data_IF_193483526478
#
_entry.id   IF_193483526478
#
_cell.length_a   1.000
_cell.length_b   1.000
_cell.length_c   1.000
_cell.angle_alpha   90.00
_cell.angle_beta   90.00
_cell.angle_gamma   90.00
#
_symmetry.space_group_name_H-M   'P 1'
#
loop_
_entity.id
_entity.type
_entity.pdbx_description
1 polymer ?
#
# COMPACT_ATOMS: atom_id res chain seq x y z
N UNK A 1 18.44 -0.50 -21.40
CA UNK A 1 16.98 -0.95 -19.58
C UNK A 1 15.76 -1.24 -20.73
N UNK A 2 14.86 -1.87 -20.25
CA UNK A 2 13.66 -1.61 -20.94
C UNK A 2 12.13 -1.49 -20.23
N UNK A 3 11.35 -1.29 -20.31
CA UNK A 3 9.96 -0.91 -19.88
C UNK A 3 9.75 -1.78 -18.86
N UNK A 4 10.17 -2.92 -18.84
CA UNK A 4 10.32 -4.10 -17.58
C UNK A 4 10.92 -3.81 -16.83
N UNK A 5 11.66 -3.16 -16.84
CA UNK A 5 12.97 -3.00 -15.39
C UNK A 5 12.11 -1.81 -14.49
N UNK A 6 11.09 -1.15 -14.62
CA UNK A 6 10.75 -0.30 -14.37
C UNK A 6 8.83 -0.50 -14.01
N UNK A 7 9.02 -1.76 -13.90
CA UNK A 7 7.88 -2.15 -13.18
C UNK A 7 7.89 -3.69 -12.31
N UNK A 8 7.41 -3.14 -10.75
CA UNK A 8 7.80 -3.61 -9.92
C UNK A 8 7.12 -5.45 -9.59
N UNK A 9 5.87 -5.51 -11.05
CA UNK A 9 5.07 -6.60 -10.98
C UNK A 9 6.00 -7.73 -11.71
N UNK A 10 7.09 -7.09 -12.36
CA UNK A 10 8.33 -8.48 -13.15
C UNK A 10 9.16 -8.15 -12.25
N UNK A 11 10.20 -9.32 -12.45
CA UNK A 11 11.45 -10.20 -12.20
C UNK A 11 12.01 -8.86 -12.23
N UNK A 12 12.20 -8.63 -13.71
CA UNK A 12 13.19 -7.88 -14.22
C UNK A 12 13.70 -6.40 -13.58
N UNK A 13 11.82 -5.85 -13.05
CA UNK A 13 12.11 -4.67 -12.20
C UNK A 13 11.91 -4.88 -10.45
N UNK A 14 11.16 -5.48 -10.30
CA UNK A 14 11.13 -6.06 -8.61
C UNK A 14 11.99 -5.81 -8.09
N UNK A 15 11.81 -5.20 -6.72
CA UNK A 15 12.60 -5.50 -5.64
C UNK A 15 13.45 -6.61 -5.03
N UNK A 16 14.57 -7.40 -5.26
CA UNK A 16 14.63 -8.97 -5.01
C UNK A 16 13.97 -9.43 -3.83
N UNK A 17 14.13 -8.49 -2.74
CA UNK A 17 14.43 -8.64 -1.29
C UNK A 17 12.27 -8.69 -1.04
N UNK A 18 11.88 -8.24 -1.39
CA UNK A 18 10.41 -7.64 -0.97
C UNK A 18 9.80 -8.09 -2.55
N UNK A 19 9.69 -8.56 -3.60
CA UNK A 19 9.60 -8.98 -4.88
C UNK A 19 8.17 -7.78 -5.17
N UNK A 20 8.60 -6.82 -5.46
CA UNK A 20 7.66 -6.08 -5.80
C UNK A 20 6.48 -5.41 -4.94
N UNK A 21 6.62 -5.90 -3.36
CA UNK A 21 5.11 -5.74 -2.26
C UNK A 21 5.88 -4.56 -1.64
N UNK A 22 7.38 -3.75 -1.46
CA UNK A 22 7.39 -2.83 -0.81
C UNK A 22 7.65 -2.88 0.79
N UNK A 23 7.26 -4.07 1.05
CA UNK A 23 7.12 -4.83 2.39
C UNK A 23 7.68 -5.77 2.66
N UNK A 24 8.21 -6.65 3.86
CA UNK A 24 8.83 -7.53 4.17
C UNK A 24 8.34 -7.99 5.56
N UNK A 25 7.85 -9.09 5.71
CA UNK A 25 7.67 -9.75 7.12
C UNK A 25 9.14 -9.44 8.22
N UNK A 26 8.69 -8.98 8.93
CA UNK A 26 9.72 -8.68 10.09
C UNK A 26 9.30 -9.61 11.57
N UNK A 27 10.09 -10.06 12.61
CA UNK A 27 9.95 -10.26 14.20
C UNK A 27 9.43 -9.17 14.72
N UNK A 28 8.51 -8.95 15.72
CA UNK A 28 8.39 -7.95 16.25
C UNK A 28 9.57 -8.04 18.07
N UNK A 29 9.93 -6.99 18.40
CA UNK A 29 10.98 -7.14 19.18
C UNK A 29 9.98 -7.83 20.63
N UNK A 30 8.53 -7.57 20.77
CA UNK A 30 7.59 -8.72 21.69
C UNK A 30 7.73 -9.74 21.96
N UNK A 31 8.47 -10.57 20.58
CA UNK A 31 8.77 -12.22 20.94
C UNK A 31 9.86 -11.93 21.67
N UNK A 32 10.66 -11.29 21.93
CA UNK A 32 11.57 -11.18 23.62
C UNK A 32 11.10 -10.30 24.60
N UNK A 33 11.02 -11.26 25.85
CA UNK A 33 10.43 -10.86 26.97
C UNK A 33 11.96 -10.19 27.54
N UNK A 34 12.11 -9.11 27.75
CA UNK A 34 13.41 -8.31 28.08
C UNK A 34 13.85 -8.49 29.39
N UNK A 35 12.61 -8.31 30.15
CA UNK A 35 12.96 -8.64 31.83
C UNK A 35 13.30 -9.96 32.07
N UNK A 36 12.84 -10.92 31.22
CA UNK A 36 13.05 -12.46 31.79
C UNK A 36 14.15 -13.05 31.20
N UNK A 37 14.29 -14.53 31.89
CA UNK A 37 15.55 -14.81 31.97
C UNK A 37 15.59 -15.67 30.28
N UNK A 38 16.25 -16.42 29.80
CA UNK A 38 15.92 -17.27 28.61
C UNK A 38 15.13 -18.92 29.17
N UNK A 39 15.48 -18.95 30.29
CA UNK A 39 14.76 -20.73 30.83
C UNK A 39 12.91 -20.04 31.36
N UNK A 40 13.01 -18.82 31.71
CA UNK A 40 12.11 -18.33 32.64
C UNK A 40 11.18 -17.72 31.45
N UNK A 41 10.91 -17.79 30.30
CA UNK A 41 9.80 -17.18 29.03
C UNK A 41 10.62 -16.40 28.25
N UNK A 42 12.13 -15.62 28.36
CA UNK A 42 12.74 -14.85 27.48
C UNK A 42 11.99 -14.75 25.93
N UNK A 43 11.62 -15.78 25.49
CA UNK A 43 11.68 -15.97 24.21
C UNK A 43 10.05 -16.69 24.33
N UNK A 44 9.05 -15.86 23.88
CA UNK A 44 7.66 -15.89 23.97
C UNK A 44 6.94 -17.27 23.30
N UNK A 45 7.75 -17.92 22.23
CA UNK A 45 7.31 -19.04 21.67
C UNK A 45 8.64 -20.09 21.83
N UNK A 46 9.18 -20.23 22.94
CA UNK A 46 9.44 -20.95 23.84
C UNK A 46 8.90 -22.04 24.58
N UNK A 47 8.47 -23.31 25.04
CA UNK A 47 8.10 -23.79 25.97
C UNK A 47 9.57 -24.31 26.79
N UNK A 48 8.95 -24.65 28.30
CA UNK A 48 10.76 -24.27 29.25
C UNK A 48 11.59 -25.36 28.62
N UNK A 49 11.32 -26.58 28.28
CA UNK A 49 11.96 -28.28 27.99
C UNK A 49 13.01 -27.68 26.38
N UNK A 50 12.21 -26.67 25.68
CA UNK A 50 12.35 -26.45 24.46
C UNK A 50 13.71 -25.07 24.79
N UNK A 51 13.54 -23.92 25.68
CA UNK A 51 14.30 -23.23 26.03
C UNK A 51 15.55 -23.67 26.57
N UNK A 52 15.33 -24.85 27.48
CA UNK A 52 17.10 -25.30 28.12
C UNK A 52 17.66 -26.07 27.26
N UNK A 53 16.79 -26.68 26.00
CA UNK A 53 17.79 -27.20 24.85
C UNK A 53 18.46 -26.28 24.00
N UNK A 54 17.66 -25.23 23.42
CA UNK A 54 18.61 -24.13 22.68
C UNK A 54 19.30 -23.26 23.77
N UNK A 55 19.06 -23.08 24.56
CA UNK A 55 20.25 -21.97 25.76
C UNK A 55 21.33 -23.16 26.19
N UNK A 56 21.69 -24.37 26.02
CA UNK A 56 22.61 -24.97 26.32
C UNK A 56 23.34 -25.29 24.54
N UNK A 57 23.20 -24.93 23.62
CA UNK A 57 23.59 -24.94 22.08
C UNK A 57 24.09 -23.72 22.02
N UNK A 58 22.97 -22.49 22.66
CA UNK A 58 23.71 -21.11 22.74
C UNK A 58 24.57 -21.00 23.64
N UNK A 59 24.82 -20.96 24.73
CA UNK A 59 25.99 -21.27 25.66
C UNK A 59 27.32 -22.37 25.03
N UNK A 60 26.90 -23.16 24.16
CA UNK A 60 28.30 -23.78 23.74
C UNK A 60 28.79 -22.87 22.19
N UNK A 61 28.17 -22.36 21.48
CA UNK A 61 28.04 -21.06 21.04
C UNK A 61 29.28 -20.12 21.40
N UNK A 62 28.53 -19.74 22.58
CA UNK A 62 29.55 -18.41 23.15
C UNK A 62 30.82 -18.86 23.60
N UNK A 63 30.99 -19.79 24.34
CA UNK A 63 32.31 -20.83 25.07
C UNK A 63 33.17 -20.95 23.68
N UNK A 64 32.50 -21.09 22.44
CA UNK A 64 33.23 -21.37 21.52
C UNK A 64 34.31 -20.31 20.78
N UNK A 65 33.12 -18.99 20.71
CA UNK A 65 33.32 -17.34 20.68
C UNK A 65 34.43 -16.39 21.46
N UNK A 66 34.36 -17.68 22.70
CA UNK A 66 35.35 -16.96 24.09
C UNK A 66 34.58 -15.40 24.74
N UNK A 67 32.66 -15.74 24.21
CA UNK A 67 32.28 -14.33 25.35
C UNK A 67 31.76 -15.42 26.28
N UNK A 68 31.15 -14.66 27.09
CA UNK A 68 31.09 -14.84 28.79
C UNK A 68 29.55 -15.54 28.38
N UNK A 69 29.18 -16.73 29.23
CA UNK A 69 27.51 -16.79 28.79
C UNK A 69 26.56 -16.01 29.99
N UNK A 70 25.69 -15.80 29.54
CA UNK A 70 24.48 -15.08 30.58
C UNK A 70 23.55 -16.03 31.16
N UNK A 71 23.90 -16.38 32.12
CA UNK A 71 23.41 -17.32 33.17
C UNK A 71 22.33 -16.83 34.02
N UNK A 72 21.40 -16.82 33.34
CA UNK A 72 20.13 -16.61 34.65
C UNK A 72 19.95 -15.05 35.01
N UNK A 73 21.07 -14.36 33.73
CA UNK A 73 20.27 -12.76 33.81
C UNK A 73 19.07 -12.45 32.74
N UNK A 74 18.30 -11.32 32.99
CA UNK A 74 17.10 -10.99 31.79
C UNK A 74 17.94 -10.85 30.47
N UNK A 75 17.15 -10.66 29.35
CA UNK A 75 17.31 -10.53 28.16
C UNK A 75 17.93 -8.55 28.43
N UNK A 76 17.23 -7.81 28.64
CA UNK A 76 17.60 -6.34 28.34
C UNK A 76 19.44 -6.11 29.17
N UNK A 77 19.87 -7.17 29.93
CA UNK A 77 21.30 -7.34 30.61
C UNK A 77 21.94 -7.82 29.17
N UNK A 78 22.18 -8.41 28.35
CA UNK A 78 22.84 -9.06 27.30
C UNK A 78 23.58 -7.87 26.70
N UNK A 79 24.28 -8.27 26.12
CA UNK A 79 25.67 -7.22 25.51
C UNK A 79 24.36 -7.12 23.87
N UNK A 80 24.98 -6.20 23.07
CA UNK A 80 24.66 -6.34 21.75
C UNK A 80 24.62 -7.44 20.75
N UNK A 81 25.99 -7.73 20.78
CA UNK A 81 26.96 -9.22 21.01
C UNK A 81 26.12 -10.56 21.09
N UNK A 82 26.02 -10.24 22.09
CA UNK A 82 24.76 -11.27 23.26
C UNK A 82 23.64 -11.65 22.11
N UNK A 83 22.97 -10.68 22.13
CA UNK A 83 21.51 -10.26 21.52
C UNK A 83 21.57 -10.87 20.38
N UNK A 84 22.77 -10.61 19.31
CA UNK A 84 22.76 -10.95 17.83
C UNK A 84 23.09 -12.13 17.51
N UNK A 85 23.61 -12.69 18.16
CA UNK A 85 24.46 -13.98 18.44
C UNK A 85 23.48 -14.85 18.87
N UNK A 86 22.39 -14.51 19.81
CA UNK A 86 21.16 -15.44 20.05
C UNK A 86 19.95 -15.29 18.86
N UNK A 87 19.92 -13.98 18.29
CA UNK A 87 18.96 -13.91 17.01
C UNK A 87 19.35 -14.98 16.18
N UNK A 88 20.70 -14.76 15.48
CA UNK A 88 21.04 -14.85 14.10
C UNK A 88 22.13 -16.67 14.41
N UNK A 89 22.68 -16.55 15.48
CA UNK A 89 23.33 -17.93 16.15
C UNK A 89 24.50 -17.89 14.79
N UNK A 90 24.57 -18.82 14.31
CA UNK A 90 26.27 -18.95 13.63
C UNK A 90 25.90 -17.92 12.21
N UNK A 91 25.19 -17.42 12.04
CA UNK A 91 24.80 -16.61 10.93
C UNK A 91 24.97 -15.22 11.11
N UNK A 92 25.32 -14.84 12.04
CA UNK A 92 25.61 -13.57 12.71
C UNK A 92 26.09 -12.90 12.27
N UNK A 93 26.37 -11.56 12.40
CA UNK A 93 27.62 -10.64 11.89
C UNK A 93 28.84 -10.52 13.04
N UNK A 94 28.47 -10.98 13.87
CA UNK A 94 29.82 -10.68 14.93
C UNK A 94 30.65 -11.98 14.87
N UNK A 95 30.45 -13.18 14.07
CA UNK A 95 31.36 -13.87 13.62
C UNK A 95 32.28 -13.57 12.54
N UNK A 96 33.56 -13.88 12.68
CA UNK A 96 34.52 -13.21 11.90
C UNK A 96 34.41 -14.79 10.50
N UNK A 97 34.60 -14.59 9.71
CA UNK A 97 34.87 -15.51 8.37
C UNK A 97 35.90 -16.68 8.74
N UNK A 98 37.00 -16.61 10.08
CA UNK A 98 38.13 -17.96 9.72
C UNK A 98 37.05 -18.44 11.19
N UNK A 99 36.50 -17.42 11.87
CA UNK A 99 35.55 -17.93 13.09
C UNK A 99 34.36 -19.11 12.70
N UNK A 100 34.04 -19.30 11.33
CA UNK A 100 33.07 -19.29 10.51
C UNK A 100 33.30 -20.97 10.23
N UNK A 101 34.66 -20.94 9.37
CA UNK A 101 35.17 -22.56 9.08
C UNK A 101 35.39 -23.59 9.91
N UNK A 102 35.42 -23.08 11.26
CA UNK A 102 35.54 -23.85 12.22
C UNK A 102 34.52 -24.36 13.12
N UNK A 103 33.21 -23.70 12.56
CA UNK A 103 32.30 -23.56 13.65
C UNK A 103 31.51 -25.66 13.16
N UNK A 104 30.55 -26.22 14.17
CA UNK A 104 30.10 -27.27 13.53
C UNK A 104 29.24 -26.80 13.07
N UNK A 105 28.78 -27.64 11.97
CA UNK A 105 28.25 -27.92 10.77
C UNK A 105 26.66 -28.26 11.15
N UNK A 106 26.69 -29.39 11.84
CA UNK A 106 25.53 -30.03 12.04
C UNK A 106 25.01 -29.50 13.98
N UNK A 107 23.78 -29.56 14.24
CA UNK A 107 23.23 -29.16 15.44
C UNK A 107 23.33 -30.23 16.22
N UNK A 108 23.37 -31.83 15.57
CA UNK A 108 23.91 -33.13 16.40
C UNK A 108 25.37 -32.74 17.19
N UNK A 109 26.01 -31.86 17.01
CA UNK A 109 27.34 -31.38 16.78
C UNK A 109 27.45 -29.87 17.57
N UNK A 110 26.44 -29.85 18.35
CA UNK A 110 26.12 -28.27 19.18
C UNK A 110 26.29 -27.07 18.25
N UNK A 111 25.56 -27.32 17.17
CA UNK A 111 25.48 -25.86 16.04
C UNK A 111 23.90 -25.57 16.58
N UNK A 112 24.49 -23.81 16.98
CA UNK A 112 23.41 -22.91 16.97
C UNK A 112 23.07 -21.89 15.82
N UNK A 113 21.71 -21.98 15.26
CA UNK A 113 21.47 -21.28 14.72
C UNK A 113 20.71 -20.18 14.16
N UNK A 114 20.51 -20.07 15.76
CA UNK A 114 19.80 -18.91 16.40
C UNK A 114 18.10 -18.69 16.12
N UNK A 115 17.47 -17.87 16.64
CA UNK A 115 15.72 -17.77 16.50
C UNK A 115 15.42 -17.37 15.24
N UNK A 116 15.94 -16.31 15.39
CA UNK A 116 15.23 -16.25 13.95
C UNK A 116 15.11 -16.67 12.42
N UNK A 117 16.68 -17.35 11.93
CA UNK A 117 16.59 -18.10 11.08
C UNK A 117 15.67 -19.61 11.07
N UNK A 118 15.77 -20.26 12.00
CA UNK A 118 14.39 -21.05 12.06
C UNK A 118 13.28 -20.12 12.06
N UNK A 119 12.45 -19.75 12.84
CA UNK A 119 11.43 -18.52 12.00
C UNK A 119 11.10 -18.49 10.94
N UNK A 120 12.16 -18.02 10.31
CA UNK A 120 11.64 -17.87 8.69
C UNK A 120 12.34 -18.94 8.06
N UNK A 121 12.71 -20.27 8.47
CA UNK A 121 12.82 -21.52 7.86
C UNK A 121 11.23 -22.12 8.23
N UNK A 122 10.97 -22.14 8.92
CA UNK A 122 9.63 -22.66 9.31
C UNK A 122 8.70 -21.91 8.67
N UNK A 123 8.19 -20.81 8.42
CA UNK A 123 7.98 -19.80 8.20
C UNK A 123 7.64 -19.98 6.09
N UNK A 124 8.68 -20.37 5.69
CA UNK A 124 8.95 -20.89 4.26
C UNK A 124 8.42 -21.89 3.96
N UNK A 125 8.36 -23.01 4.71
CA UNK A 125 7.92 -24.59 4.80
C UNK A 125 6.71 -24.26 4.91
N UNK A 126 5.92 -23.48 5.70
CA UNK A 126 4.50 -23.08 5.74
C UNK A 126 3.18 -22.55 4.57
N UNK A 127 2.52 -22.64 4.23
CA UNK A 127 1.72 -22.16 3.36
C UNK A 127 0.98 -20.56 3.86
N UNK A 128 0.92 -20.48 5.50
CA UNK A 128 0.71 -19.35 6.11
C UNK A 128 1.85 -19.55 7.59
N UNK A 129 1.41 -18.33 8.01
CA UNK A 129 2.09 -18.04 9.40
C UNK A 129 2.03 -18.75 10.75
N UNK A 130 2.31 -19.96 11.03
CA UNK A 130 2.19 -20.25 11.70
C UNK A 130 1.89 -20.15 13.30
N UNK A 131 0.54 -20.43 13.41
CA UNK A 131 -0.73 -19.72 14.92
C UNK A 131 0.13 -19.26 16.15
N UNK A 132 1.14 -19.78 16.64
CA UNK A 132 1.82 -19.36 17.61
C UNK A 132 2.75 -18.21 17.35
N UNK A 133 2.92 -17.91 16.08
CA UNK A 133 4.36 -16.75 15.55
C UNK A 133 3.45 -15.67 15.37
N UNK A 134 2.29 -15.89 14.88
CA UNK A 134 1.09 -14.60 14.03
C UNK A 134 1.17 -13.39 14.98
N UNK A 135 1.48 -13.76 16.39
CA UNK A 135 1.05 -12.38 17.11
C UNK A 135 2.38 -11.41 16.48
N UNK A 136 3.35 -12.14 16.49
CA UNK A 136 4.74 -12.11 16.54
C UNK A 136 5.58 -11.25 15.36
N UNK A 137 4.57 -11.75 14.40
CA UNK A 137 5.18 -11.52 13.12
C UNK A 137 4.33 -9.92 12.31
N UNK A 138 4.61 -9.19 11.60
CA UNK A 138 3.74 -7.84 11.60
C UNK A 138 4.99 -7.72 9.97
N UNK A 139 4.18 -6.81 9.20
CA UNK A 139 4.57 -6.37 7.72
C UNK A 139 5.05 -4.89 8.52
N UNK A 140 6.73 -4.72 7.96
CA UNK A 140 7.35 -3.43 7.91
C UNK A 140 7.92 -2.60 6.05
N UNK A 141 8.21 -1.94 6.56
CA UNK A 141 8.73 -1.25 5.02
C UNK A 141 10.09 -2.34 4.15
N UNK A 142 10.14 -2.30 3.57
CA UNK A 142 11.73 -3.28 2.99
C UNK A 142 12.36 -2.76 3.49
N UNK A 143 13.87 -3.22 3.62
CA UNK A 143 14.84 -2.32 4.21
C UNK A 143 16.24 -2.16 3.14
N UNK A 144 15.39 -3.13 1.88
CA UNK A 144 16.53 -2.63 0.73
C UNK A 144 16.24 -1.75 -0.12
N UNK A 145 14.80 -1.46 -0.62
CA UNK A 145 14.07 -0.43 -1.57
C UNK A 145 13.42 0.90 -0.81
N UNK A 146 13.23 0.38 0.90
CA UNK A 146 12.98 1.64 1.61
C UNK A 146 11.45 1.42 1.12
N UNK A 147 10.58 0.32 0.36
CA UNK A 147 9.23 0.70 0.08
C UNK A 147 8.94 1.12 -1.35
N UNK A 148 10.14 1.30 -2.22
CA UNK A 148 10.23 1.77 -3.35
C UNK A 148 10.11 0.66 -4.59
N UNK A 149 9.71 -0.59 -3.64
CA UNK A 149 9.11 -1.86 -4.52
C UNK A 149 10.13 -2.05 -6.16
N UNK A 150 11.32 -0.83 -6.29
CA UNK A 150 11.97 -1.30 -7.67
C UNK A 150 13.16 -2.00 -7.18
N UNK A 151 13.98 -2.93 -7.75
CA UNK A 151 15.64 -2.93 -7.49
C UNK A 151 16.26 -1.94 -7.65
N UNK A 152 17.76 -2.11 -7.32
CA UNK A 152 18.87 -0.91 -7.00
C UNK A 152 18.79 -0.36 -8.46
N UNK A 153 19.08 -0.58 -9.43
CA UNK A 153 19.51 -0.17 -10.81
C UNK A 153 18.48 0.66 -11.14
N UNK A 154 17.02 0.49 -11.23
CA UNK A 154 15.85 0.51 -11.88
C UNK A 154 15.78 1.75 -11.09
N UNK A 155 15.57 2.01 -9.55
CA UNK A 155 15.04 3.22 -8.58
C UNK A 155 16.24 4.19 -8.81
N UNK A 156 17.21 3.67 -9.58
CA UNK A 156 18.18 4.78 -9.70
C UNK A 156 18.21 6.17 -11.05
N UNK A 157 17.88 5.64 -11.76
CA UNK A 157 17.33 6.15 -12.75
C UNK A 157 16.84 7.48 -12.83
N UNK A 158 16.82 8.30 -13.74
CA UNK A 158 16.32 9.69 -13.84
C UNK A 158 16.12 10.30 -14.61
N UNK A 159 14.79 11.10 -14.88
CA UNK A 159 14.46 11.99 -16.00
C UNK A 159 14.40 13.57 -15.48
N UNK A 160 15.12 14.70 -16.00
CA UNK A 160 15.24 15.67 -15.24
C UNK A 160 15.50 15.50 -13.69
N UNK A 161 16.48 15.00 -13.48
CA UNK A 161 16.92 14.67 -12.34
C UNK A 161 15.90 14.19 -10.81
N UNK A 162 15.07 13.86 -11.60
CA UNK A 162 13.90 13.06 -10.76
C UNK A 162 13.76 11.58 -10.65
N UNK A 163 14.27 10.59 -9.80
CA UNK A 163 13.73 9.15 -9.49
C UNK A 163 12.69 9.02 -10.21
N UNK A 164 12.14 7.65 -10.60
CA UNK A 164 10.61 6.88 -10.67
C UNK A 164 10.18 7.54 -9.38
N UNK A 165 10.21 7.02 -8.13
CA UNK A 165 9.96 6.22 -6.74
C UNK A 165 9.63 8.21 -6.47
N UNK A 166 10.42 9.04 -6.81
CA UNK A 166 10.06 10.66 -5.69
C UNK A 166 8.86 10.53 -6.80
N UNK A 167 8.90 10.81 -8.35
CA UNK A 167 7.78 11.33 -9.13
C UNK A 167 6.60 10.49 -8.55
N UNK A 168 5.96 9.21 -8.12
CA UNK A 168 5.15 8.58 -8.15
C UNK A 168 4.86 8.54 -6.44
N UNK A 169 5.74 9.25 -5.47
CA UNK A 169 4.98 9.47 -4.32
C UNK A 169 4.03 11.03 -4.39
N UNK A 170 5.44 11.86 -4.97
CA UNK A 170 4.53 13.32 -5.11
C UNK A 170 3.02 13.04 -5.45
N UNK A 171 2.39 13.91 -4.68
CA UNK A 171 1.27 14.38 -5.56
C UNK A 171 1.38 14.47 -7.14
N UNK A 172 -0.31 14.44 -7.33
CA UNK A 172 -0.39 14.51 -9.02
C UNK A 172 0.08 15.68 -9.42
N UNK A 173 -0.63 16.89 -8.67
CA UNK A 173 0.69 18.39 -9.01
C UNK A 173 2.19 18.45 -9.08
N UNK A 174 2.70 17.60 -8.36
CA UNK A 174 4.24 17.19 -8.71
C UNK A 174 4.10 16.79 -10.08
N UNK A 175 3.69 15.14 -10.21
CA UNK A 175 4.05 15.17 -11.57
C UNK A 175 3.29 15.54 -12.60
N UNK A 176 2.61 16.56 -12.54
CA UNK A 176 1.94 17.42 -13.49
C UNK A 176 3.23 18.22 -13.83
N UNK A 177 3.81 18.81 -12.88
CA UNK A 177 5.24 19.97 -12.91
C UNK A 177 6.18 19.49 -13.77
N UNK A 178 6.50 17.81 -13.20
CA UNK A 178 7.32 17.14 -13.99
C UNK A 178 7.18 16.83 -15.21
N UNK A 179 6.15 16.89 -15.68
CA UNK A 179 5.81 16.53 -16.98
C UNK A 179 6.06 17.59 -17.71
N UNK A 180 5.80 19.08 -17.30
CA UNK A 180 5.86 20.52 -17.83
C UNK A 180 7.49 20.54 -18.24
N UNK A 181 8.83 20.61 -16.82
CA UNK A 181 9.88 20.47 -16.78
C UNK A 181 10.40 19.75 -18.25
N UNK A 182 9.80 18.33 -18.47
CA UNK A 182 10.07 17.73 -19.63
C UNK A 182 9.60 18.55 -20.83
N UNK A 183 8.09 18.70 -21.11
CA UNK A 183 8.19 19.53 -22.15
C UNK A 183 8.57 21.11 -22.79
N UNK A 184 9.17 21.26 -21.41
CA UNK A 184 10.19 22.61 -22.09
C UNK A 184 11.58 22.58 -22.77
N UNK A 185 12.05 20.72 -22.74
CA UNK A 185 13.34 20.19 -22.99
C UNK A 185 12.84 19.85 -24.89
N UNK A 186 12.73 20.38 -25.72
CA UNK A 186 12.24 20.44 -26.73
C UNK A 186 13.21 18.90 -27.90
N UNK A 187 14.44 18.67 -27.53
CA UNK A 187 14.99 17.44 -27.69
C UNK A 187 14.41 16.00 -26.80
N UNK A 188 13.94 16.43 -25.33
CA UNK A 188 13.58 15.38 -24.74
C UNK A 188 11.70 14.85 -25.03
N UNK A 189 11.19 16.17 -25.31
CA UNK A 189 9.93 16.24 -25.91
C UNK A 189 9.81 15.06 -27.01
N UNK A 190 10.85 15.43 -27.91
CA UNK A 190 10.64 15.08 -29.38
C UNK A 190 10.14 13.28 -29.43
N UNK A 191 10.54 12.70 -28.51
CA UNK A 191 10.59 11.21 -28.16
C UNK A 191 9.35 10.65 -27.47
N UNK A 192 8.95 11.61 -26.68
CA UNK A 192 7.91 10.97 -26.06
C UNK A 192 6.90 12.18 -25.59
N UNK A 193 6.51 12.81 -26.39
CA UNK A 193 5.20 14.18 -26.53
C UNK A 193 4.22 13.11 -26.37
N UNK A 194 3.68 11.81 -27.38
CA UNK A 194 2.49 11.40 -26.80
C UNK A 194 2.29 11.13 -25.42
N UNK A 195 3.18 10.86 -24.68
CA UNK A 195 3.26 9.98 -23.81
C UNK A 195 3.32 10.96 -22.53
N UNK A 196 3.58 12.37 -22.83
CA UNK A 196 3.52 13.69 -22.10
C UNK A 196 1.66 13.73 -22.09
N UNK A 197 1.65 13.89 -23.24
CA UNK A 197 0.32 14.22 -23.47
C UNK A 197 -1.01 13.53 -22.80
N UNK A 198 -0.37 11.73 -22.99
CA UNK A 198 -1.39 11.09 -22.46
C UNK A 198 -1.40 11.11 -21.01
N UNK A 199 -0.20 11.43 -20.14
CA UNK A 199 0.31 12.11 -18.73
C UNK A 199 -1.23 12.91 -18.36
N UNK A 200 -0.43 13.79 -18.77
CA UNK A 200 -1.13 15.34 -18.63
C UNK A 200 -2.76 15.25 -18.53
N UNK A 201 -3.07 14.53 -19.74
CA UNK A 201 -4.47 14.70 -19.79
C UNK A 201 -5.19 13.59 -18.40
N UNK A 202 -4.87 12.73 -18.12
CA UNK A 202 -5.16 11.88 -17.52
C UNK A 202 -4.78 12.53 -16.28
N UNK A 203 -3.68 13.13 -15.36
CA UNK A 203 -4.32 13.93 -13.67
C UNK A 203 -4.95 14.91 -14.25
N UNK A 204 -5.08 15.88 -15.34
CA UNK A 204 -5.70 17.01 -15.20
C UNK A 204 -7.53 16.98 -15.06
N UNK A 205 -7.84 15.51 -15.73
CA UNK A 205 -9.05 14.82 -15.36
C UNK A 205 -9.45 14.40 -14.30
N UNK A 206 -8.16 13.85 -13.65
CA UNK A 206 -8.55 13.05 -12.13
C UNK A 206 -8.36 14.98 -10.90
N UNK A 207 -7.81 15.86 -11.72
CA UNK A 207 -7.36 17.04 -10.71
C UNK A 207 -8.90 17.77 -10.85
N UNK A 208 -10.07 18.07 -11.83
CA UNK A 208 -11.08 18.43 -12.29
C UNK A 208 -12.10 17.65 -11.07
N UNK A 209 -11.72 16.56 -10.35
CA UNK A 209 -12.59 15.52 -9.55
C UNK A 209 -12.14 16.06 -8.21
N UNK A 210 -11.17 17.22 -7.75
CA UNK A 210 -10.40 17.47 -6.38
C UNK A 210 -9.59 16.23 -6.19
N UNK A 211 -8.71 15.26 -6.76
CA UNK A 211 -8.05 14.54 -6.20
C UNK A 211 -6.72 14.36 -6.62
N UNK A 212 -6.79 15.58 -6.97
CA UNK A 212 -5.04 16.57 -7.45
C UNK A 212 -4.07 16.15 -6.12
N UNK A 213 -4.43 15.45 -4.22
CA UNK A 213 -3.56 15.37 -3.34
C UNK A 213 -3.16 14.04 -3.64
N UNK A 214 -3.71 13.02 -4.34
CA UNK A 214 -3.52 11.86 -4.31
C UNK A 214 -2.12 11.50 -5.22
N UNK A 215 -1.28 10.49 -4.39
CA UNK A 215 -0.29 9.97 -5.00
C UNK A 215 -0.04 8.73 -6.27
N UNK A 216 0.60 8.31 -6.82
CA UNK A 216 0.19 7.40 -7.67
C UNK A 216 1.11 6.02 -6.91
N UNK A 217 1.64 6.69 -6.27
CA UNK A 217 1.85 5.24 -5.33
C UNK A 217 1.01 5.06 -4.39
N UNK A 218 -0.30 5.79 -3.86
CA UNK A 218 -0.92 5.42 -3.22
C UNK A 218 -2.20 3.68 -3.28
N UNK A 219 -1.64 3.40 -2.19
CA UNK A 219 -2.46 1.98 -2.43
C UNK A 219 -4.43 2.09 -2.86
N UNK A 220 -4.93 1.58 -3.57
CA UNK A 220 -5.77 1.54 -3.84
C UNK A 220 -7.30 0.89 -3.25
N UNK A 221 -6.39 0.46 -1.88
CA UNK A 221 -7.52 -0.41 -1.01
C UNK A 221 -7.78 0.72 0.77
N UNK A 222 -6.43 2.03 0.49
CA UNK A 222 -6.56 3.10 0.91
C UNK A 222 -7.35 4.07 0.75
N UNK A 223 -8.04 4.06 -0.26
CA UNK A 223 -8.36 5.31 -0.85
C UNK A 223 -10.24 5.46 0.11
N UNK A 224 -10.86 6.43 0.37
CA UNK A 224 -12.24 6.43 1.00
C UNK A 224 -12.98 5.97 -0.31
N UNK A 225 -14.54 6.11 0.11
CA UNK A 225 -15.76 5.34 -0.91
C UNK A 225 -15.46 6.79 -1.85
N UNK A 226 -15.59 7.96 -1.47
CA UNK A 226 -15.53 8.92 -2.61
C UNK A 226 -14.15 8.85 -3.62
N UNK A 227 -13.16 9.12 -2.68
CA UNK A 227 -12.41 8.84 -3.94
C UNK A 227 -12.17 7.50 -4.97
N UNK A 228 -12.66 6.53 -4.86
CA UNK A 228 -12.52 5.20 -5.24
C UNK A 228 -13.88 5.31 -6.48
N UNK A 229 -14.61 6.28 -5.81
CA UNK A 229 -15.73 6.18 -7.00
C UNK A 229 -15.48 7.18 -7.80
N UNK A 230 -14.51 8.62 -7.13
CA UNK A 230 -14.25 9.70 -8.61
C UNK A 230 -12.79 9.32 -9.55
N UNK A 231 -12.24 8.25 -8.94
CA UNK A 231 -11.25 7.55 -9.65
C UNK A 231 -11.63 6.23 -10.93
N UNK A 232 -12.68 5.83 -10.42
CA UNK A 232 -13.97 4.85 -11.63
C UNK A 232 -14.56 5.93 -12.51
N UNK A 233 -15.16 7.48 -12.11
CA UNK A 233 -15.10 8.43 -13.05
C UNK A 233 -14.32 8.67 -14.26
N UNK A 234 -12.81 9.26 -13.65
CA UNK A 234 -11.69 9.58 -14.31
C UNK A 234 -11.67 8.29 -15.65
N UNK A 235 -11.94 7.29 -14.85
CA UNK A 235 -11.28 5.84 -16.03
C UNK A 235 -12.54 5.89 -17.33
N UNK A 236 -14.28 6.83 -16.83
CA UNK A 236 -14.82 6.78 -17.53
C UNK A 236 -14.43 6.96 -18.67
N UNK A 237 -14.00 8.43 -18.32
CA UNK A 237 -13.68 9.58 -19.38
C UNK A 237 -12.77 9.23 -20.19
N UNK A 238 -11.85 8.92 -19.94
CA UNK A 238 -10.67 8.36 -20.33
C UNK A 238 -10.69 6.79 -21.69
N UNK A 239 -11.87 5.56 -21.21
CA UNK A 239 -12.45 4.61 -22.20
C UNK A 239 -12.67 5.44 -23.45
N UNK A 240 -13.06 6.55 -23.75
CA UNK A 240 -14.12 7.22 -24.75
C UNK A 240 -15.33 6.54 -25.04
N UNK A 241 -15.81 5.94 -24.27
CA UNK A 241 -16.77 4.62 -24.18
C UNK A 241 -18.62 5.83 -24.51
N UNK A 242 -19.34 5.08 -25.69
CA UNK A 242 -20.62 6.11 -25.88
C UNK A 242 -21.44 5.00 -25.56
N UNK A 243 -22.81 5.28 -25.39
CA UNK A 243 -24.09 4.18 -25.36
C UNK A 243 -24.01 3.41 -24.28
N UNK A 244 -23.26 3.67 -22.67
CA UNK A 244 -23.62 3.51 -22.36
C UNK A 244 -24.24 4.18 -20.67
N UNK A 245 -25.05 2.81 -20.22
CA UNK A 245 -25.84 3.37 -19.16
C UNK A 245 -24.99 3.69 -18.23
N UNK A 246 -24.92 4.64 -17.10
CA UNK A 246 -23.70 4.89 -15.98
C UNK A 246 -24.56 5.53 -14.70
N UNK A 247 -24.43 4.33 -13.65
CA UNK A 247 -25.00 4.23 -12.61
C UNK A 247 -24.21 4.98 -11.46
N UNK A 248 -24.47 6.08 -10.90
CA UNK A 248 -23.79 6.89 -9.88
C UNK A 248 -24.29 6.72 -8.27
N UNK A 249 -24.13 5.93 -7.72
CA UNK A 249 -24.60 6.16 -6.06
C UNK A 249 -24.34 7.38 -5.67
N UNK A 250 -24.60 8.20 -4.90
CA UNK A 250 -23.91 9.74 -4.12
C UNK A 250 -22.99 9.83 -4.50
N UNK A 251 -22.23 10.57 -5.85
CA UNK A 251 -20.82 11.07 -5.95
C UNK A 251 -20.32 12.28 -5.32
N UNK A 252 -21.11 12.69 -4.41
CA UNK A 252 -20.87 14.29 -3.86
C UNK A 252 -20.78 13.65 -2.46
N UNK A 253 -20.68 12.24 -2.30
CA UNK A 253 -20.37 11.87 -0.74
C UNK A 253 -18.60 12.62 -0.14
N UNK A 254 -18.58 13.25 0.64
CA UNK A 254 -16.79 13.41 0.76
C UNK A 254 -16.47 13.98 0.66
N UNK A 255 -17.48 15.04 -0.87
CA UNK A 255 -16.87 15.85 -1.84
C UNK A 255 -17.11 17.13 -0.93
N UNK A 256 -15.99 18.52 -0.80
CA UNK A 256 -16.01 19.62 -0.46
C UNK A 256 -17.00 20.37 -1.42
N UNK A 257 -18.13 21.49 -1.52
CA UNK A 257 -18.91 22.32 -2.25
C UNK A 257 -18.13 23.20 -3.33
N UNK A 258 -16.77 23.58 -3.05
CA UNK A 258 -15.86 23.87 -3.98
C UNK A 258 -15.50 22.92 -5.38
N UNK A 259 -15.35 21.43 -4.83
CA UNK A 259 -15.64 19.97 -6.02
C UNK A 259 -16.14 20.22 -6.87
N UNK A 260 -17.70 20.06 -6.30
CA UNK A 260 -18.86 19.77 -6.88
C UNK A 260 -19.05 20.29 -8.03
N UNK A 261 -19.03 21.14 -8.93
CA UNK A 261 -18.54 22.19 -9.72
C UNK A 261 -17.86 21.46 -10.85
N UNK A 262 -16.53 20.71 -10.28
CA UNK A 262 -15.60 19.92 -11.02
C UNK A 262 -16.57 17.89 -11.49
N UNK A 263 -17.48 17.98 -10.38
CA UNK A 263 -17.88 16.64 -10.56
C UNK A 263 -18.63 16.67 -11.78
N UNK A 264 -19.97 18.25 -11.50
CA UNK A 264 -21.35 18.53 -12.40
C UNK A 264 -20.02 18.50 -13.58
N UNK A 265 -19.34 19.40 -14.23
CA UNK A 265 -18.31 19.10 -15.38
C UNK A 265 -18.10 17.94 -16.01
N UNK A 266 -17.92 16.95 -15.44
CA UNK A 266 -17.70 15.53 -15.58
C UNK A 266 -19.00 14.89 -16.39
N UNK A 267 -20.06 14.86 -15.16
CA UNK A 267 -20.69 14.21 -15.60
C UNK A 267 -21.25 14.89 -17.09
N UNK A 268 -21.55 16.54 -17.00
CA UNK A 268 -21.81 16.81 -18.58
C UNK A 268 -20.89 16.37 -19.59
N UNK A 269 -19.76 15.77 -19.44
CA UNK A 269 -18.97 15.95 -20.74
C UNK A 269 -18.88 14.42 -20.83
N UNK A 270 -19.38 13.37 -19.80
CA UNK A 270 -20.01 11.88 -20.11
C UNK A 270 -21.16 11.88 -20.32
N UNK A 271 -22.08 12.57 -20.63
CA UNK A 271 -23.39 13.00 -21.26
C UNK A 271 -23.74 13.20 -22.67
N UNK A 272 -22.38 14.47 -23.18
CA UNK A 272 -21.81 15.00 -24.06
C UNK A 272 -21.56 14.10 -25.31
N UNK A 273 -20.89 13.05 -24.83
CA UNK A 273 -20.60 11.54 -25.32
C UNK A 273 -21.41 10.75 -25.86
N UNK A 274 -23.08 10.69 -25.41
CA UNK A 274 -24.12 10.14 -25.70
C UNK A 274 -23.78 9.00 -24.90
N UNK A 275 -24.00 9.52 -23.60
CA UNK A 275 -23.98 8.10 -22.69
C UNK A 275 -25.04 8.71 -21.57
N UNK A 276 -25.96 7.89 -20.99
CA UNK A 276 -26.96 8.35 -20.04
C UNK A 276 -26.65 8.24 -18.71
N UNK A 277 -26.20 8.98 -17.88
CA UNK A 277 -26.39 9.47 -16.63
C UNK A 277 -27.41 8.74 -15.68
N UNK A 278 -27.60 7.72 -14.68
CA UNK A 278 -28.61 7.82 -13.37
C UNK A 278 -27.60 7.85 -12.28
N UNK A 279 -27.97 9.15 -11.58
CA UNK A 279 -27.53 9.72 -10.36
C UNK A 279 -28.64 9.36 -9.25
N UNK A 280 -28.19 8.61 -8.06
CA UNK A 280 -29.15 8.38 -6.86
C UNK A 280 -27.99 9.52 -6.30
N UNK A 281 -28.82 11.11 -5.84
CA UNK A 281 -27.97 12.21 -4.94
C UNK A 281 -29.37 12.62 -4.08
N UNK A 282 -28.86 13.55 -3.18
CA UNK A 282 -29.53 14.61 -2.05
C UNK A 282 -28.96 15.96 -1.94
N UNK A 283 -27.99 15.99 -3.38
CA UNK A 283 -27.73 17.32 -3.18
C UNK A 283 -27.95 18.58 -4.12
N UNK A 284 -28.52 19.58 -3.72
CA UNK A 284 -29.89 20.53 -4.15
C UNK A 284 -29.12 20.90 -5.36
N UNK A 285 -27.84 20.96 -5.43
CA UNK A 285 -27.14 21.60 -6.76
C UNK A 285 -27.04 20.47 -7.45
N UNK A 286 -26.98 19.32 -7.77
CA UNK A 286 -27.00 18.43 -8.41
C UNK A 286 -28.42 17.96 -9.16
N UNK A 287 -29.39 18.01 -7.93
CA UNK A 287 -30.66 17.66 -8.80
C UNK A 287 -31.13 18.87 -9.09
N UNK A 288 -30.62 20.23 -8.96
CA UNK A 288 -30.78 21.58 -9.76
C UNK A 288 -30.29 21.28 -11.31
N UNK A 289 -29.68 20.46 -11.61
CA UNK A 289 -28.62 20.58 -12.80
C UNK A 289 -28.76 19.21 -13.26
N UNK A 290 -29.82 18.70 -13.05
CA UNK A 290 -30.27 17.36 -13.68
C UNK A 290 -31.40 17.73 -14.66
N UNK A 291 -31.20 16.60 -16.02
CA UNK A 291 -31.80 17.34 -17.28
C UNK A 291 -33.09 16.65 -17.10
N UNK A 292 -33.61 15.62 -15.88
CA UNK A 292 -34.62 14.78 -15.63
C UNK A 292 -34.09 14.31 -13.92
N UNK A 293 -35.43 14.91 -13.06
CA UNK A 293 -35.59 14.17 -11.73
C UNK A 293 -36.80 13.28 -11.69
N UNK A 294 -36.26 12.09 -10.93
CA UNK A 294 -37.18 11.76 -10.43
C UNK A 294 -37.50 11.29 -9.16
N UNK A 295 -37.96 11.07 -8.38
CA UNK A 295 -38.30 11.29 -7.04
C UNK A 295 -39.31 10.51 -6.12
N UNK A 296 -38.44 9.03 -5.31
CA UNK A 296 -38.91 8.11 -5.01
C UNK A 296 -39.10 8.11 -3.16
N UNK A 297 -40.17 7.79 -2.92
CA UNK A 297 -40.92 7.83 -1.61
C UNK A 297 -42.41 7.46 -1.38
N UNK A 298 -43.20 8.08 -0.61
CA UNK A 298 -43.15 9.19 0.11
C UNK A 298 -42.28 9.32 1.83
N UNK A 299 -41.77 8.00 1.90
CA UNK A 299 -40.92 7.44 3.40
C UNK A 299 -40.09 6.49 2.69
N UNK A 300 -39.61 5.86 3.69
CA UNK A 300 -38.89 4.66 3.61
C UNK A 300 -39.16 3.62 4.12
N UNK A 301 -38.65 2.14 3.78
CA UNK A 301 -39.03 1.24 3.87
C UNK A 301 -40.72 0.35 3.25
N UNK A 302 -41.46 0.10 4.03
CA UNK A 302 -43.10 -0.22 3.63
C UNK A 302 -43.59 1.14 3.18
N UNK A 303 -42.99 1.91 3.21
CA UNK A 303 -43.72 3.62 3.20
C UNK A 303 -43.28 3.85 2.05
N UNK A 304 -42.18 3.65 1.65
CA UNK A 304 -41.77 3.92 0.46
C UNK A 304 -41.54 3.61 -1.05
N UNK A 305 -40.71 3.32 -1.79
CA UNK A 305 -40.97 2.43 -2.94
C UNK A 305 -41.93 3.11 -4.35
N UNK A 306 -42.31 4.41 -4.20
CA UNK A 306 -43.18 4.62 -5.49
C UNK A 306 -42.60 5.89 -5.90
N UNK A 307 -43.03 5.92 -7.33
CA UNK A 307 -42.37 6.78 -7.73
C UNK A 307 -43.33 8.59 -7.39
N UNK A 308 -43.08 9.16 -6.89
CA UNK A 308 -44.22 10.29 -6.11
C UNK A 308 -43.96 11.40 -7.25
N UNK A 309 -43.37 12.00 -7.87
CA UNK A 309 -43.11 12.76 -9.04
C UNK A 309 -41.93 13.04 -10.12
N UNK A 310 -42.09 13.37 -11.23
CA UNK A 310 -40.78 13.01 -12.79
C UNK A 310 -41.37 14.16 -13.25
N UNK A 311 -39.84 14.83 -13.44
CA UNK A 311 -40.19 16.01 -14.29
C UNK A 311 -38.63 16.71 -14.17
N UNK A 312 -38.94 17.91 -15.05
CA UNK A 312 -37.55 18.99 -14.76
C UNK A 312 -37.22 19.56 -13.21
N UNK A 313 -36.29 20.20 -12.87
CA UNK A 313 -36.24 20.75 -11.55
C UNK A 313 -37.67 21.91 -11.18
N UNK A 314 -37.58 22.30 -12.70
CA UNK A 314 -38.86 23.46 -12.62
C UNK A 314 -39.75 23.04 -12.31
N UNK A 315 -40.75 21.96 -12.95
CA UNK A 315 -41.90 21.17 -12.66
C UNK A 315 -41.97 20.96 -11.11
N UNK A 316 -40.72 20.28 -10.66
CA UNK A 316 -40.85 20.00 -9.26
C UNK A 316 -40.81 21.11 -8.70
N UNK A 317 -40.75 21.84 -8.50
CA UNK A 317 -40.50 23.35 -7.64
C UNK A 317 -42.14 23.81 -7.87
N UNK A 318 -43.32 23.49 -8.80
CA UNK A 318 -44.21 24.02 -8.82
C UNK A 318 -45.52 22.58 -8.67
N UNK A 319 -44.86 21.46 -8.29
CA UNK A 319 -45.52 20.40 -7.88
C UNK A 319 -45.68 20.56 -5.81
N UNK A 320 -46.95 20.33 -6.14
CA UNK A 320 -47.66 20.53 -4.52
C UNK A 320 -46.98 19.41 -3.42
N UNK A 321 -46.29 18.42 -3.93
CA UNK A 321 -46.21 17.32 -3.32
C UNK A 321 -44.97 16.57 -3.93
N UNK A 322 -44.07 17.09 -4.01
CA UNK A 322 -42.11 17.31 -4.14
C UNK A 322 -42.24 16.91 -2.71
N UNK A 323 -41.04 15.83 -2.44
CA UNK A 323 -40.45 15.83 -1.08
C UNK A 323 -39.28 17.04 -1.71
N UNK A 324 -38.67 17.92 -2.23
CA UNK A 324 -37.84 18.61 -2.73
C UNK A 324 -38.38 19.71 -1.74
N UNK A 325 -39.50 20.42 -1.93
CA UNK A 325 -39.82 21.61 -1.59
C UNK A 325 -41.22 21.43 -0.58
#
# INVERSE_FOLDING_TARGET
>A
MTRSHFSFNTTAGACPTCKGMGKTLVIKDSLYQKDQTILNGGIATWPKGYAEYQFKSYAALLKYLEISVPEDIPLKKFTSEQLDLLKYGIYSSEITKEQKEKLPTKVAEGKYEGIEPKIWQKIAEEKDIPKNLKPFIKEDTCVDCHGEKLNALSRLVTVCNQRLPEITKGDLNHVLNWVYEINENEQLKSFVEDYLLDIETKIKRISKLGLVYLSLDRQYSTLSGGEMQRIKLAAVLDSQMTELIIILDEPTIGLHASDTAGLLAMINEVKERNNTLLVIEHDEEVIRKADHVVEIGPGSGEFGGKVVTTGTYDELENTSYSLLF
#
